data_IF_905788386344
#
_entry.id   IF_905788386344
#
_cell.length_a   1.000
_cell.length_b   1.000
_cell.length_c   1.000
_cell.angle_alpha   90.00
_cell.angle_beta   90.00
_cell.angle_gamma   90.00
#
_symmetry.space_group_name_H-M   'P 1'
#
loop_
_entity.id
_entity.type
_entity.pdbx_description
1 polymer ?
#
# COMPACT_ATOMS: atom_id res chain seq x y z
N UNK A 1 -37.67 -30.21 -16.66
CA UNK A 1 -36.78 -29.64 -17.25
C UNK A 1 -36.92 -28.09 -17.00
N UNK A 2 -36.88 -27.09 -16.24
CA UNK A 2 -36.57 -25.84 -16.19
C UNK A 2 -35.94 -25.08 -16.99
N UNK A 3 -35.84 -24.57 -17.94
CA UNK A 3 -34.73 -22.91 -18.55
C UNK A 3 -35.16 -22.16 -17.67
N UNK A 4 -34.25 -21.44 -16.85
CA UNK A 4 -34.40 -20.20 -16.68
C UNK A 4 -33.67 -19.04 -17.32
N UNK A 5 -34.15 -18.54 -18.55
CA UNK A 5 -33.70 -17.77 -19.65
C UNK A 5 -33.35 -16.55 -18.99
N UNK A 6 -31.80 -16.57 -18.61
CA UNK A 6 -31.50 -15.38 -18.14
C UNK A 6 -31.42 -14.63 -19.27
N UNK A 7 -32.03 -13.42 -19.77
CA UNK A 7 -32.18 -12.97 -20.46
C UNK A 7 -32.73 -11.26 -20.10
N UNK A 8 -31.58 -10.82 -19.16
CA UNK A 8 -31.72 -8.76 -18.84
C UNK A 8 -30.56 -8.75 -18.85
N UNK A 9 -29.99 -7.53 -19.55
CA UNK A 9 -28.83 -6.94 -19.37
C UNK A 9 -29.01 -6.13 -17.87
N UNK A 10 -27.85 -6.01 -17.09
CA UNK A 10 -27.64 -5.23 -15.92
C UNK A 10 -27.55 -6.29 -14.96
N UNK A 11 -27.13 -7.05 -14.33
CA UNK A 11 -26.90 -7.54 -13.54
C UNK A 11 -26.06 -7.35 -12.26
N UNK A 12 -25.79 -5.77 -12.56
CA UNK A 12 -24.90 -5.47 -11.33
C UNK A 12 -24.85 -3.79 -11.32
N UNK A 13 -25.58 -3.85 -9.72
CA UNK A 13 -26.15 -2.56 -9.12
C UNK A 13 -25.01 -1.87 -8.28
N UNK A 14 -24.61 -0.74 -8.24
CA UNK A 14 -23.85 0.04 -7.46
C UNK A 14 -24.90 0.96 -6.22
N UNK A 15 -25.08 0.45 -5.30
CA UNK A 15 -25.87 0.91 -3.95
C UNK A 15 -24.84 2.17 -3.22
N UNK A 16 -23.85 1.92 -3.26
CA UNK A 16 -22.66 3.09 -2.41
C UNK A 16 -21.59 3.03 -3.09
N UNK A 17 -21.11 4.53 -3.29
CA UNK A 17 -19.51 4.77 -3.43
C UNK A 17 -19.09 5.78 -2.84
N UNK A 18 -18.01 5.59 -2.29
CA UNK A 18 -17.59 6.80 -1.75
C UNK A 18 -15.61 6.10 -1.92
N UNK A 19 -15.32 7.36 -1.46
CA UNK A 19 -13.51 7.14 -1.53
C UNK A 19 -13.03 6.06 -0.28
N UNK A 20 -13.85 5.74 0.08
CA UNK A 20 -13.07 3.89 1.19
C UNK A 20 -14.18 3.10 0.94
N UNK A 21 -15.62 3.19 0.73
CA UNK A 21 -16.57 2.18 0.52
C UNK A 21 -16.99 2.19 -0.55
N UNK A 22 -17.61 0.72 -1.23
CA UNK A 22 -18.69 0.43 -1.90
C UNK A 22 -19.27 -0.57 -1.89
N UNK A 23 -20.63 -0.63 -1.85
CA UNK A 23 -21.89 -1.67 -1.81
C UNK A 23 -22.26 -2.01 -3.49
N UNK A 24 -21.63 -3.07 -3.85
CA UNK A 24 -22.34 -3.91 -4.63
C UNK A 24 -23.64 -5.07 -4.68
N UNK A 25 -24.45 -5.11 -5.64
CA UNK A 25 -25.95 -5.79 -5.57
C UNK A 25 -25.80 -6.34 -7.01
N UNK A 26 -25.30 -7.54 -6.69
CA UNK A 26 -26.06 -8.70 -7.83
C UNK A 26 -26.79 -9.64 -8.01
N UNK A 27 -27.93 -9.67 -8.59
CA UNK A 27 -29.34 -10.46 -8.60
C UNK A 27 -29.50 -10.34 -10.08
N UNK A 28 -30.42 -11.49 -10.68
CA UNK A 28 -30.42 -13.04 -9.86
C UNK A 28 -29.38 -13.42 -10.25
N UNK A 29 -28.79 -14.42 -9.17
CA UNK A 29 -28.20 -15.67 -9.37
C UNK A 29 -28.31 -16.93 -9.18
N UNK A 30 -28.06 -17.94 -9.32
CA UNK A 30 -28.52 -19.49 -9.35
C UNK A 30 -28.01 -19.59 -7.84
N UNK A 31 -29.11 -20.76 -7.28
CA UNK A 31 -28.37 -21.34 -5.91
C UNK A 31 -27.27 -21.42 -5.57
N UNK A 32 -26.02 -20.72 -5.20
CA UNK A 32 -25.35 -21.55 -4.78
C UNK A 32 -23.95 -20.48 -5.37
N UNK A 33 -24.17 -19.80 -6.53
CA UNK A 33 -23.07 -19.05 -7.14
C UNK A 33 -23.00 -17.76 -6.30
N UNK A 34 -23.90 -17.14 -5.53
CA UNK A 34 -23.47 -15.92 -4.27
C UNK A 34 -22.55 -16.33 -3.70
N UNK A 35 -22.39 -16.99 -3.07
CA UNK A 35 -20.96 -18.20 -2.39
C UNK A 35 -19.76 -17.76 -2.87
N UNK A 36 -19.68 -18.81 -4.19
CA UNK A 36 -18.63 -18.84 -5.21
C UNK A 36 -18.30 -17.82 -5.66
N UNK A 37 -18.76 -16.42 -5.96
CA UNK A 37 -18.13 -15.23 -6.77
C UNK A 37 -18.20 -14.47 -5.33
N UNK A 38 -18.49 -14.64 -4.69
CA UNK A 38 -18.32 -13.69 -3.39
C UNK A 38 -17.17 -14.31 -2.57
N UNK A 39 -16.94 -15.13 -2.40
CA UNK A 39 -15.77 -16.13 -1.27
C UNK A 39 -14.39 -15.42 -2.72
N UNK A 40 -14.54 -15.59 -4.18
CA UNK A 40 -13.92 -15.54 -4.58
C UNK A 40 -13.46 -14.02 -4.77
N UNK A 41 -13.84 -13.16 -5.46
CA UNK A 41 -13.99 -12.15 -5.06
C UNK A 41 -13.30 -11.35 -3.35
N UNK A 42 -13.22 -11.91 -2.63
CA UNK A 42 -13.69 -11.66 -1.29
C UNK A 42 -11.79 -11.61 -1.05
N UNK A 43 -11.18 -13.12 -1.48
CA UNK A 43 -10.15 -13.62 -1.79
C UNK A 43 -9.04 -12.74 -2.88
N UNK A 44 -9.29 -12.63 -3.88
CA UNK A 44 -8.89 -11.57 -4.90
C UNK A 44 -8.24 -10.24 -4.10
N UNK A 45 -9.62 -9.45 -4.32
CA UNK A 45 -9.56 -8.10 -3.16
C UNK A 45 -8.53 -8.27 -2.25
N UNK A 46 -8.35 -8.95 -1.27
CA UNK A 46 -7.58 -8.95 0.04
C UNK A 46 -6.46 -9.50 -0.39
N UNK A 47 -5.96 -10.54 -1.47
CA UNK A 47 -4.45 -10.84 -1.44
C UNK A 47 -3.82 -10.13 -2.94
N UNK A 48 -4.43 -9.49 -4.10
CA UNK A 48 -3.98 -9.44 -5.10
C UNK A 48 -4.56 -7.77 -5.15
N UNK A 49 -4.32 -6.91 -4.40
CA UNK A 49 -4.37 -5.69 -4.68
C UNK A 49 -2.97 -5.19 -4.24
N UNK A 50 -2.51 -4.79 -5.10
CA UNK A 50 -1.42 -4.11 -5.39
C UNK A 50 -1.00 -2.93 -4.21
N UNK A 51 -0.64 -2.71 -3.56
CA UNK A 51 -0.11 -1.33 -2.45
C UNK A 51 1.55 -1.17 -2.06
N UNK A 52 1.30 0.28 -1.25
CA UNK A 52 2.33 0.85 -1.10
C UNK A 52 2.42 0.87 0.53
N UNK A 53 3.25 0.55 1.78
CA UNK A 53 3.46 0.32 2.90
C UNK A 53 4.82 0.72 3.54
N UNK A 54 5.11 1.42 4.73
CA UNK A 54 6.39 1.02 4.99
C UNK A 54 6.42 -0.30 5.61
N UNK A 55 7.04 -0.33 5.19
CA UNK A 55 7.95 -1.82 4.93
C UNK A 55 8.82 -1.71 6.44
N UNK A 56 10.03 -0.71 7.25
CA UNK A 56 10.67 -0.68 8.39
C UNK A 56 10.92 0.56 8.27
N UNK A 57 11.07 0.68 9.77
CA UNK A 57 11.85 2.23 10.69
C UNK A 57 12.84 2.09 10.64
N UNK A 58 13.68 3.09 11.08
CA UNK A 58 14.96 2.91 11.97
C UNK A 58 15.06 4.34 13.07
N UNK A 59 14.93 4.74 14.02
CA UNK A 59 15.66 5.82 14.71
C UNK A 59 16.50 5.81 15.27
N UNK A 60 17.30 6.75 15.43
CA UNK A 60 18.38 7.01 15.94
C UNK A 60 18.26 7.16 17.80
N UNK A 61 19.09 6.42 18.23
CA UNK A 61 19.32 6.14 19.89
C UNK A 61 18.25 5.13 20.20
N UNK A 62 17.35 4.83 19.54
CA UNK A 62 16.36 4.01 20.01
C UNK A 62 16.50 2.22 19.57
N UNK A 63 16.75 1.79 20.54
CA UNK A 63 17.47 -0.08 20.34
C UNK A 63 16.25 -1.37 20.10
N UNK A 64 14.82 -0.91 20.16
CA UNK A 64 13.97 -1.64 20.09
C UNK A 64 12.96 -1.16 20.21
N UNK A 65 11.57 -1.73 19.71
CA UNK A 65 10.34 -1.33 19.32
C UNK A 65 9.63 -0.98 20.65
N UNK A 66 10.03 -1.16 21.85
CA UNK A 66 9.40 -0.83 22.87
C UNK A 66 10.09 0.06 23.55
N UNK A 67 11.25 0.97 23.36
CA UNK A 67 11.73 1.52 24.28
C UNK A 67 11.03 3.41 24.13
N UNK A 68 11.09 3.94 25.13
CA UNK A 68 10.38 5.09 25.06
C UNK A 68 11.63 6.45 24.78
N UNK A 69 11.18 6.87 23.80
CA UNK A 69 12.04 8.10 23.33
C UNK A 69 11.86 9.61 23.92
N UNK A 70 13.65 9.53 25.04
CA UNK A 70 13.32 11.10 25.32
C UNK A 70 12.63 12.37 25.12
N UNK A 71 12.06 13.05 25.24
CA UNK A 71 11.47 14.14 24.67
C UNK A 71 10.26 13.97 23.47
N UNK A 72 10.28 13.05 23.42
CA UNK A 72 8.65 12.36 22.90
C UNK A 72 6.99 12.50 23.50
N UNK A 73 6.30 12.64 23.43
CA UNK A 73 5.39 12.14 24.48
C UNK A 73 4.55 10.59 23.89
N UNK A 74 4.79 10.66 22.88
CA UNK A 74 4.28 8.97 22.12
C UNK A 74 5.51 7.57 22.89
N UNK A 75 5.00 6.86 23.20
CA UNK A 75 6.43 5.48 22.75
C UNK A 75 6.59 5.01 21.33
N UNK A 76 7.69 4.36 21.37
CA UNK A 76 7.92 3.62 19.96
C UNK A 76 6.64 2.92 19.13
N UNK A 77 6.09 1.96 20.04
CA UNK A 77 5.32 1.39 19.49
C UNK A 77 3.73 1.90 18.97
N UNK A 78 3.42 3.24 19.51
CA UNK A 78 2.40 3.93 19.34
C UNK A 78 2.87 4.86 17.72
N UNK A 79 4.19 5.46 17.63
CA UNK A 79 5.18 5.66 16.58
C UNK A 79 4.37 4.68 15.48
N UNK A 80 4.87 3.53 15.56
CA UNK A 80 4.47 2.89 14.68
C UNK A 80 3.16 2.58 14.31
N UNK A 81 2.34 2.05 15.00
CA UNK A 81 1.14 2.31 14.82
C UNK A 81 0.61 3.78 13.89
N UNK A 82 0.92 4.40 14.33
CA UNK A 82 0.55 5.88 13.63
C UNK A 82 1.31 5.83 11.96
N UNK A 83 2.56 5.66 11.79
CA UNK A 83 3.10 4.96 10.56
C UNK A 83 2.57 3.98 9.94
N UNK A 84 2.06 2.65 10.19
CA UNK A 84 0.96 2.04 9.79
C UNK A 84 -0.31 2.50 8.82
N UNK A 85 -0.94 3.73 9.32
CA UNK A 85 -2.12 4.49 9.23
C UNK A 85 -1.75 5.09 7.94
N UNK A 86 -0.71 5.81 7.72
CA UNK A 86 -0.29 6.24 6.40
C UNK A 86 -0.67 5.24 5.28
N UNK A 87 -0.81 6.21 4.09
CA UNK A 87 -1.25 5.56 3.37
C UNK A 87 -0.52 6.35 1.74
N UNK A 88 0.24 5.16 1.40
CA UNK A 88 1.30 6.19 0.33
C UNK A 88 0.40 5.61 -1.33
N UNK A 89 0.21 6.78 -2.19
CA UNK A 89 0.03 6.83 -3.79
C UNK A 89 1.20 7.11 -4.72
N UNK A 90 1.71 6.25 -5.13
CA UNK A 90 2.72 6.51 -6.23
C UNK A 90 2.43 7.11 -7.55
N UNK A 91 3.03 8.15 -7.31
CA UNK A 91 2.97 9.64 -8.31
C UNK A 91 4.00 9.12 -9.89
N UNK A 92 2.92 8.53 -10.64
CA UNK A 92 3.56 7.87 -12.02
C UNK A 92 3.81 9.25 -12.78
N UNK A 93 5.36 9.55 -12.65
CA UNK A 93 5.77 10.70 -13.65
C UNK A 93 6.21 10.02 -14.99
N UNK A 94 5.34 10.60 -16.13
CA UNK A 94 5.34 10.20 -17.62
C UNK A 94 7.18 9.69 -17.93
N UNK A 95 7.80 9.06 -17.43
CA UNK A 95 9.16 9.01 -18.06
C UNK A 95 9.33 9.01 -19.27
N UNK A 96 9.52 10.15 -20.14
CA UNK A 96 10.01 9.83 -21.86
C UNK A 96 11.30 9.16 -21.52
N UNK A 97 11.44 8.46 -22.16
CA UNK A 97 12.68 7.24 -22.36
C UNK A 97 13.65 7.92 -23.10
N UNK A 98 15.21 8.20 -22.09
CA UNK A 98 16.07 8.16 -22.70
C UNK A 98 16.96 6.73 -22.53
N UNK A 99 16.89 5.88 -23.37
CA UNK A 99 17.44 4.80 -23.12
C UNK A 99 18.97 4.71 -23.10
N UNK A 100 19.39 5.09 -21.59
CA UNK A 100 21.17 4.60 -21.35
C UNK A 100 21.20 2.88 -20.81
N UNK A 101 21.84 1.65 -21.85
CA UNK A 101 22.42 0.47 -21.64
C UNK A 101 23.46 0.43 -20.47
N UNK A 102 23.22 -0.53 -19.68
CA UNK A 102 24.18 -1.59 -18.93
C UNK A 102 25.03 -0.64 -17.99
N UNK A 103 25.40 -1.57 -16.48
CA UNK A 103 26.41 -2.48 -16.01
C UNK A 103 25.40 -3.30 -15.06
N UNK A 104 25.76 -4.43 -15.19
CA UNK A 104 25.36 -5.45 -14.13
C UNK A 104 26.47 -5.91 -13.35
N UNK A 105 25.64 -5.66 -11.97
CA UNK A 105 26.35 -6.72 -10.80
C UNK A 105 25.69 -6.49 -9.89
N UNK A 106 25.74 -8.37 -9.44
CA UNK A 106 25.17 -9.27 -8.37
C UNK A 106 24.26 -9.31 -7.44
N UNK A 107 23.78 -10.23 -7.68
CA UNK A 107 22.39 -10.84 -6.57
C UNK A 107 22.24 -9.93 -5.34
N UNK A 108 21.41 -9.42 -4.65
CA UNK A 108 20.34 -9.02 -4.07
C UNK A 108 19.11 -8.82 -4.23
N UNK A 109 17.81 -8.79 -5.07
CA UNK A 109 16.81 -7.96 -4.92
C UNK A 109 16.17 -7.23 -3.85
N UNK A 110 16.70 -5.89 -4.31
CA UNK A 110 15.94 -4.97 -3.26
C UNK A 110 14.77 -4.55 -3.86
N UNK A 111 13.94 -5.56 -3.35
CA UNK A 111 12.00 -4.63 -3.62
C UNK A 111 12.92 -2.85 -2.96
N UNK A 112 12.36 -1.78 -4.05
CA UNK A 112 12.81 -0.55 -3.50
C UNK A 112 12.84 -0.10 -2.57
N UNK A 113 13.67 0.00 -1.24
CA UNK A 113 13.18 -0.17 -0.27
C UNK A 113 13.35 2.09 -0.16
N UNK A 114 12.33 2.19 0.27
CA UNK A 114 11.66 3.69 0.52
C UNK A 114 12.34 4.14 1.78
N UNK A 115 13.52 4.28 2.07
CA UNK A 115 13.97 5.03 3.20
C UNK A 115 12.94 6.22 3.54
N UNK A 116 12.73 6.52 4.76
CA UNK A 116 11.88 7.67 4.92
C UNK A 116 12.56 7.99 5.93
N UNK A 117 13.93 9.14 5.81
CA UNK A 117 14.90 9.66 6.74
C UNK A 117 13.94 10.59 7.27
N UNK A 118 13.62 10.52 9.02
CA UNK A 118 13.21 11.74 9.52
C UNK A 118 14.40 11.98 10.46
N UNK A 119 14.66 13.41 9.67
CA UNK A 119 15.82 14.33 10.11
C UNK A 119 15.11 15.31 11.15
N UNK A 120 15.55 14.62 12.30
CA UNK A 120 15.06 15.68 13.44
C UNK A 120 16.70 16.04 14.48
N UNK A 121 17.58 16.66 13.10
CA UNK A 121 18.13 17.95 13.80
C UNK A 121 18.68 18.87 12.48
N UNK A 122 18.70 19.98 12.73
CA UNK A 122 19.32 20.69 12.11
C UNK A 122 21.18 20.99 12.23
N UNK A 123 21.63 20.46 10.63
CA UNK A 123 22.85 21.63 10.06
C UNK A 123 23.27 20.98 8.83
N UNK A 124 23.23 21.17 7.96
CA UNK A 124 23.80 21.20 6.67
C UNK A 124 25.48 21.79 6.99
N UNK A 125 26.14 20.97 6.91
CA UNK A 125 27.31 21.02 6.02
C UNK A 125 27.57 20.37 5.10
N UNK A 126 28.55 21.41 4.09
CA UNK A 126 28.69 20.42 2.80
C UNK A 126 30.46 20.81 2.64
N UNK A 127 30.62 19.88 2.32
CA UNK A 127 32.22 20.05 1.62
C UNK A 127 33.17 20.87 1.14
N UNK A 128 32.37 22.38 1.02
CA UNK A 128 32.88 23.82 0.74
C UNK A 128 33.46 24.70 1.99
N UNK A 129 32.53 23.95 3.42
CA UNK A 129 33.03 25.17 4.15
C UNK A 129 34.34 24.99 5.41
N UNK A 130 35.20 24.32 4.35
CA UNK A 130 36.58 23.97 4.67
C UNK A 130 36.76 24.49 3.64
N UNK A 131 37.39 25.92 3.61
CA UNK A 131 38.23 26.50 3.16
C UNK A 131 38.99 27.47 4.30
#
# INVERSE_FOLDING_TARGET
MFFLKFTKKENLRVLKLTNYEGHFKIEPLYPGWGVTIGNTLRRVLLSSLEGYAISSVKIEGVDHEFATIKGVKEDMTEIILNLKKIRFKKKMEEIEKEEEEEEEEDADSPGEKFNIIINNEKEEITAGDLG
#
